data_IF_387925321463
#
_entry.id   IF_387925321463
#
_cell.length_a   1.000
_cell.length_b   1.000
_cell.length_c   1.000
_cell.angle_alpha   90.00
_cell.angle_beta   90.00
_cell.angle_gamma   90.00
#
_symmetry.space_group_name_H-M   'P 1'
#
loop_
_entity.id
_entity.type
_entity.pdbx_description
1 polymer ?
#
# COMPACT_ATOMS: atom_id res chain seq x y z
N UNK A 1 -22.09 77.29 62.97
CA UNK A 1 -22.60 75.56 63.38
C UNK A 1 -23.04 74.94 62.09
N UNK A 2 -23.19 73.64 61.81
CA UNK A 2 -23.28 72.76 61.20
C UNK A 2 -21.80 71.56 60.32
N UNK A 3 -21.52 70.73 61.00
CA UNK A 3 -20.23 70.11 60.24
C UNK A 3 -21.54 69.14 59.04
N UNK A 4 -21.67 69.17 57.71
CA UNK A 4 -21.68 68.01 57.14
C UNK A 4 -20.39 67.20 56.70
N UNK A 5 -20.80 65.43 57.30
CA UNK A 5 -20.02 64.67 56.50
C UNK A 5 -19.77 64.07 55.42
N UNK A 6 -18.78 64.37 54.52
CA UNK A 6 -19.01 63.90 53.20
C UNK A 6 -18.47 62.69 53.92
N UNK A 7 -19.85 61.18 53.15
CA UNK A 7 -18.94 59.22 52.99
C UNK A 7 -18.81 59.56 51.52
N UNK A 8 -17.44 58.83 51.71
CA UNK A 8 -17.40 58.13 49.96
C UNK A 8 -17.95 57.14 49.77
N UNK A 9 -18.31 56.37 48.99
CA UNK A 9 -18.97 54.76 48.41
C UNK A 9 -17.61 54.52 48.36
N UNK A 10 -18.10 53.12 49.19
CA UNK A 10 -17.24 52.06 49.07
C UNK A 10 -17.35 51.26 47.66
N UNK A 11 -16.32 51.17 46.64
CA UNK A 11 -16.24 50.75 45.51
C UNK A 11 -16.24 48.95 45.90
N UNK A 12 -17.37 48.03 45.47
CA UNK A 12 -17.10 46.43 45.83
C UNK A 12 -16.69 46.25 44.65
N UNK A 13 -15.63 45.63 44.45
CA UNK A 13 -14.75 45.19 43.34
C UNK A 13 -15.88 43.77 43.28
N UNK A 14 -16.56 43.80 42.41
CA UNK A 14 -17.02 42.19 41.68
C UNK A 14 -16.14 41.66 40.85
N UNK A 15 -15.52 40.76 41.88
CA UNK A 15 -14.48 39.65 40.74
C UNK A 15 -15.56 38.97 39.77
N UNK A 16 -15.39 39.25 38.75
CA UNK A 16 -16.39 37.92 37.28
C UNK A 16 -15.29 37.37 37.15
N UNK A 17 -15.74 35.81 37.73
CA UNK A 17 -15.14 34.91 37.32
C UNK A 17 -15.31 34.44 36.08
N UNK A 18 -14.49 34.93 35.07
CA UNK A 18 -14.92 33.88 34.33
C UNK A 18 -14.56 32.25 34.14
N UNK A 19 -15.31 31.60 34.19
CA UNK A 19 -15.34 30.27 33.90
C UNK A 19 -15.43 30.13 32.54
N UNK A 20 -14.08 30.10 31.68
CA UNK A 20 -13.75 29.66 30.62
C UNK A 20 -13.70 28.18 30.91
N UNK A 21 -15.04 27.31 30.23
CA UNK A 21 -15.31 26.12 30.25
C UNK A 21 -14.80 25.66 28.66
N UNK A 22 -13.25 25.69 28.85
CA UNK A 22 -12.24 25.11 28.06
C UNK A 22 -12.84 23.78 27.69
N UNK A 23 -13.79 23.58 26.24
CA UNK A 23 -14.50 22.48 25.65
C UNK A 23 -13.00 22.02 24.44
N UNK A 24 -12.03 21.98 24.93
CA UNK A 24 -10.75 21.21 24.42
C UNK A 24 -11.97 20.27 23.05
N UNK A 25 -12.48 20.77 21.70
CA UNK A 25 -12.82 19.87 20.67
C UNK A 25 -11.32 19.33 20.39
N UNK A 26 -11.15 17.86 21.15
CA UNK A 26 -10.10 17.17 19.89
C UNK A 26 -11.03 17.07 19.06
N UNK A 27 -10.45 17.96 17.36
CA UNK A 27 -10.17 17.74 16.52
C UNK A 27 -9.70 15.91 16.06
N UNK A 28 -10.39 14.72 16.48
CA UNK A 28 -9.59 13.75 16.02
C UNK A 28 -9.83 13.99 14.65
N UNK A 29 -8.08 14.04 14.33
CA UNK A 29 -7.75 13.55 13.35
C UNK A 29 -8.13 12.55 12.58
N UNK A 30 -9.27 12.30 12.53
CA UNK A 30 -9.62 10.98 11.86
C UNK A 30 -9.12 10.77 10.14
N UNK A 31 -7.85 10.73 9.94
CA UNK A 31 -6.91 9.63 9.01
C UNK A 31 -8.72 9.31 7.72
N UNK A 32 -8.95 9.82 6.79
CA UNK A 32 -9.60 9.29 6.19
C UNK A 32 -9.43 7.89 6.26
N UNK A 33 -10.15 6.84 6.29
CA UNK A 33 -9.86 5.77 5.80
C UNK A 33 -9.83 5.29 4.51
N UNK A 34 -8.81 5.94 3.68
CA UNK A 34 -8.55 5.37 2.05
C UNK A 34 -8.13 3.91 2.23
N UNK A 35 -8.33 2.91 1.51
CA UNK A 35 -8.14 1.95 1.52
C UNK A 35 -6.60 1.97 1.26
N UNK A 36 -5.43 1.86 2.24
CA UNK A 36 -3.76 2.03 2.17
C UNK A 36 -3.51 0.58 1.26
N UNK A 37 -1.82 1.09 0.89
CA UNK A 37 -1.31 0.32 -0.08
C UNK A 37 -1.19 -1.25 1.06
N UNK A 38 -0.85 -2.15 0.42
CA UNK A 38 -0.77 -3.47 1.15
C UNK A 38 0.62 -4.21 0.28
N UNK A 39 1.46 -3.93 1.01
CA UNK A 39 3.02 -4.98 0.86
C UNK A 39 3.34 -6.15 1.44
N UNK A 40 4.00 -7.17 1.04
CA UNK A 40 5.24 -7.87 1.69
C UNK A 40 6.25 -7.16 1.78
N UNK A 41 6.71 -7.41 3.36
CA UNK A 41 8.04 -6.66 3.31
C UNK A 41 9.17 -7.35 4.42
N UNK A 42 10.27 -6.97 4.14
CA UNK A 42 11.08 -7.97 4.64
C UNK A 42 12.44 -7.07 4.95
N UNK A 43 13.18 -7.06 6.64
CA UNK A 43 14.21 -6.27 6.89
C UNK A 43 15.46 -6.62 6.07
N UNK A 44 15.24 -7.71 5.26
CA UNK A 44 16.66 -8.88 4.44
C UNK A 44 16.37 -8.73 3.29
N UNK A 45 16.32 -8.03 2.39
CA UNK A 45 15.82 -8.34 0.63
C UNK A 45 16.89 -9.03 0.36
N UNK A 46 18.37 -9.55 0.64
CA UNK A 46 19.41 -10.36 0.46
C UNK A 46 19.82 -10.93 1.72
N UNK A 47 19.98 -12.44 1.44
CA UNK A 47 20.49 -13.38 2.28
C UNK A 47 21.33 -14.34 1.95
N UNK A 48 21.79 -15.13 2.78
CA UNK A 48 22.48 -16.25 2.64
C UNK A 48 22.18 -17.43 2.48
N UNK A 49 22.01 -18.57 1.75
CA UNK A 49 21.08 -19.62 2.12
C UNK A 49 20.88 -20.14 3.40
N UNK A 50 20.08 -20.83 3.91
CA UNK A 50 19.70 -21.47 5.49
C UNK A 50 19.57 -20.29 6.25
N UNK A 51 19.46 -19.21 5.98
CA UNK A 51 19.60 -17.92 6.37
C UNK A 51 17.82 -17.92 7.09
N UNK A 52 17.13 -16.77 8.06
CA UNK A 52 15.94 -16.92 8.65
C UNK A 52 15.14 -15.41 7.87
N UNK A 53 14.86 -15.52 6.71
CA UNK A 53 13.88 -14.34 6.42
C UNK A 53 12.56 -13.90 6.89
N UNK A 54 12.15 -13.55 7.48
CA UNK A 54 11.00 -12.39 8.73
C UNK A 54 10.52 -11.99 6.90
N UNK A 55 9.41 -12.67 6.87
CA UNK A 55 8.69 -12.18 5.79
C UNK A 55 6.91 -11.11 6.72
N UNK A 56 6.65 -10.07 6.65
CA UNK A 56 5.63 -8.76 6.96
C UNK A 56 4.64 -9.25 6.01
N UNK A 57 3.41 -8.63 6.40
CA UNK A 57 2.54 -8.44 5.56
C UNK A 57 1.87 -6.77 6.04
N UNK A 58 2.23 -5.62 5.58
CA UNK A 58 1.75 -4.65 5.96
C UNK A 58 1.05 -3.56 5.41
N UNK A 59 0.08 -3.46 6.14
CA UNK A 59 -0.88 -2.22 5.20
C UNK A 59 -0.36 -0.36 6.07
N UNK A 60 -0.62 0.27 4.94
CA UNK A 60 -0.16 1.36 5.21
C UNK A 60 0.11 2.27 3.95
N UNK A 61 0.63 3.31 4.22
CA UNK A 61 0.77 4.66 3.18
C UNK A 61 2.30 4.75 3.07
N UNK A 62 3.03 5.43 2.08
CA UNK A 62 4.36 5.45 1.78
C UNK A 62 5.31 5.01 2.45
N UNK A 63 4.98 3.47 2.26
CA UNK A 63 6.10 2.95 3.23
C UNK A 63 6.01 2.70 4.98
N UNK A 64 5.50 3.67 5.41
CA UNK A 64 4.86 3.47 6.55
C UNK A 64 3.65 2.63 6.96
N UNK A 65 3.45 1.48 8.13
CA UNK A 65 2.20 1.34 7.82
C UNK A 65 2.63 0.09 9.58
N UNK A 66 1.39 -0.31 9.42
CA UNK A 66 1.48 -1.53 10.65
C UNK A 66 1.53 -2.98 10.34
N UNK A 67 2.07 -3.99 10.71
CA UNK A 67 1.96 -5.20 10.48
C UNK A 67 0.61 -6.08 10.50
N UNK A 68 0.04 -6.83 9.63
CA UNK A 68 -0.75 -7.23 9.79
C UNK A 68 -0.63 -8.55 10.28
N UNK A 69 -1.07 -9.45 10.96
CA UNK A 69 -0.69 -10.88 11.28
C UNK A 69 -1.44 -11.98 10.56
N UNK A 70 -0.81 -13.17 10.65
CA UNK A 70 -1.37 -13.90 9.33
C UNK A 70 -2.40 -14.69 10.10
N UNK A 71 -3.53 -14.74 8.85
CA UNK A 71 -5.18 -15.36 9.22
C UNK A 71 -5.13 -15.87 8.04
N UNK A 72 -5.44 -17.51 8.06
CA UNK A 72 -5.81 -17.79 6.30
C UNK A 72 -7.11 -17.32 6.10
N UNK A 73 -8.46 -16.63 7.04
CA UNK A 73 -9.14 -16.29 6.17
C UNK A 73 -9.47 -14.68 5.43
N UNK A 74 -7.85 -14.61 5.78
CA UNK A 74 -7.59 -12.94 5.10
C UNK A 74 -6.88 -12.83 3.56
N UNK A 75 -6.68 -14.63 3.10
CA UNK A 75 -6.03 -14.53 2.23
C UNK A 75 -6.41 -15.83 1.28
N UNK A 76 -6.72 -16.03 0.07
CA UNK A 76 -6.60 -16.50 -1.32
C UNK A 76 -5.52 -17.82 -1.53
N UNK A 77 -4.45 -17.17 -1.75
CA UNK A 77 -3.31 -17.65 -2.33
C UNK A 77 -2.30 -16.81 -1.20
N UNK A 78 -1.33 -17.53 -0.03
CA UNK A 78 0.04 -16.98 0.53
C UNK A 78 1.01 -17.95 0.11
N UNK A 79 2.11 -17.81 -0.83
CA UNK A 79 3.06 -18.89 -1.46
C UNK A 79 4.48 -18.37 -1.52
N UNK A 80 5.31 -18.72 -1.96
CA UNK A 80 6.89 -18.26 -2.35
C UNK A 80 6.82 -18.94 -3.36
N UNK A 81 7.81 -18.95 -4.56
CA UNK A 81 8.26 -19.08 -5.70
C UNK A 81 9.38 -19.03 -5.64
N UNK A 82 10.30 -20.36 -5.86
CA UNK A 82 11.97 -20.56 -6.15
C UNK A 82 12.49 -21.51 -6.93
N UNK A 83 13.63 -20.92 -8.09
CA UNK A 83 13.38 -21.89 -8.99
C UNK A 83 12.52 -22.31 -8.99
N UNK A 84 11.47 -21.84 -9.86
CA UNK A 84 9.96 -22.44 -10.25
C UNK A 84 9.41 -23.72 -9.77
N UNK A 85 9.72 -23.89 -8.35
CA UNK A 85 9.06 -24.49 -7.36
C UNK A 85 8.09 -23.42 -6.41
N UNK A 86 6.87 -23.52 -6.60
CA UNK A 86 5.53 -22.81 -5.58
C UNK A 86 5.69 -23.80 -5.09
N UNK A 87 5.80 -22.54 -3.06
CA UNK A 87 5.23 -23.50 -1.88
C UNK A 87 4.95 -22.51 -0.95
N UNK A 88 3.67 -22.85 -0.50
CA UNK A 88 2.73 -22.98 -0.16
C UNK A 88 3.22 -22.25 1.73
N UNK A 89 2.46 -21.22 1.76
CA UNK A 89 3.23 -20.36 3.11
C UNK A 89 2.58 -20.46 4.20
N UNK A 90 3.09 -21.16 5.12
CA UNK A 90 2.02 -21.97 6.26
C UNK A 90 2.67 -20.91 7.69
N UNK A 91 2.15 -20.48 8.69
CA UNK A 91 2.28 -19.77 9.75
C UNK A 91 1.20 -20.02 11.05
N UNK A 92 1.65 -20.18 12.03
CA UNK A 92 0.37 -19.79 13.41
C UNK A 92 -0.21 -18.77 12.94
N UNK A 93 -1.75 -18.66 12.93
CA UNK A 93 -3.09 -18.23 13.22
C UNK A 93 -2.52 -17.03 14.39
N UNK A 94 -2.25 -15.27 14.03
CA UNK A 94 -2.27 -14.16 14.52
C UNK A 94 -0.98 -14.19 15.04
N UNK A 95 0.47 -15.06 13.76
CA UNK A 95 1.95 -14.25 13.68
C UNK A 95 2.39 -13.41 13.39
N UNK A 96 3.03 -12.41 13.65
CA UNK A 96 3.75 -11.27 13.20
C UNK A 96 5.23 -11.31 13.61
N UNK A 97 6.08 -11.21 12.56
CA UNK A 97 5.75 -11.22 11.20
C UNK A 97 4.86 -12.33 10.53
N UNK A 98 4.40 -12.51 9.27
CA UNK A 98 3.05 -13.13 9.35
C UNK A 98 4.05 -14.58 8.24
N UNK A 99 5.17 -14.80 8.29
CA UNK A 99 5.97 -15.87 8.04
C UNK A 99 7.19 -16.21 8.41
N UNK A 100 8.54 -16.80 9.16
CA UNK A 100 9.38 -16.39 9.02
C UNK A 100 9.89 -17.65 7.94
N UNK A 101 10.43 -17.58 6.51
CA UNK A 101 11.42 -19.07 5.55
C UNK A 101 12.61 -18.30 6.26
N UNK A 102 13.45 -19.77 5.33
CA UNK A 102 14.39 -20.03 5.27
C UNK A 102 14.56 -20.92 3.35
N UNK A 103 15.33 -20.48 3.06
CA UNK A 103 15.80 -20.97 1.25
C UNK A 103 16.93 -21.78 1.46
N UNK A 104 17.28 -23.37 1.00
CA UNK A 104 18.67 -23.93 0.45
C UNK A 104 19.06 -23.98 -0.21
N UNK A 105 18.12 -23.12 -1.67
CA UNK A 105 18.68 -22.87 -2.90
C UNK A 105 18.72 -21.49 -2.74
N UNK A 106 20.17 -21.41 -3.96
CA UNK A 106 20.65 -19.52 -4.39
C UNK A 106 19.13 -19.32 -5.11
N UNK A 107 19.23 -18.47 -5.65
CA UNK A 107 18.69 -17.85 -7.06
C UNK A 107 17.29 -16.76 -6.38
N UNK A 108 16.75 -16.27 -7.26
CA UNK A 108 15.43 -14.90 -7.00
C UNK A 108 14.52 -15.86 -6.58
N UNK A 109 13.92 -15.25 -5.14
CA UNK A 109 12.74 -15.78 -4.67
C UNK A 109 11.32 -14.57 -4.87
N UNK A 110 10.22 -14.96 -5.37
CA UNK A 110 9.20 -13.99 -5.54
C UNK A 110 8.48 -14.89 -4.54
N UNK A 111 8.16 -13.67 -3.28
CA UNK A 111 7.36 -14.21 -2.37
C UNK A 111 5.42 -13.32 -3.20
N UNK A 112 4.54 -14.04 -2.72
CA UNK A 112 3.23 -13.86 -3.62
C UNK A 112 2.49 -13.98 -2.81
N UNK A 113 1.67 -13.01 -2.48
CA UNK A 113 -0.13 -12.74 -0.97
C UNK A 113 -1.48 -12.40 -2.13
N UNK A 114 -1.93 -13.23 -1.80
CA UNK A 114 -3.55 -12.34 -2.69
C UNK A 114 -4.23 -12.40 -1.67
N UNK A 115 -5.37 -11.48 -1.37
CA UNK A 115 -6.19 -10.94 -0.29
C UNK A 115 -7.48 -11.69 -0.53
N UNK A 116 -8.22 -12.07 0.47
CA UNK A 116 -9.60 -12.60 0.33
C UNK A 116 -10.17 -11.20 -0.18
N UNK A 117 -11.53 -10.71 -0.02
CA UNK A 117 -12.42 -9.76 -0.43
C UNK A 117 -12.49 -9.04 0.68
N UNK A 118 -12.12 -7.38 0.71
CA UNK A 118 -12.77 -6.50 1.90
C UNK A 118 -13.54 -6.02 1.51
N UNK A 119 -14.46 -5.14 1.75
CA UNK A 119 -15.56 -4.29 1.37
C UNK A 119 -15.22 -2.94 2.24
N UNK A 120 -15.26 -1.48 1.66
CA UNK A 120 -15.28 0.07 1.95
C UNK A 120 -16.49 0.45 2.23
N UNK A 121 -16.74 1.31 2.48
CA UNK A 121 -18.05 2.16 2.55
C UNK A 121 -17.33 3.25 2.47
N UNK A 122 -17.99 4.32 1.07
CA UNK A 122 -17.95 5.79 0.89
C UNK A 122 -18.60 6.62 1.94
N UNK A 123 -18.58 7.43 2.48
CA UNK A 123 -19.33 8.54 3.14
C UNK A 123 -19.78 9.27 2.16
N UNK A 124 -18.92 9.93 1.08
CA UNK A 124 -19.14 10.79 0.31
C UNK A 124 -18.61 10.53 -0.53
N UNK A 125 -19.01 10.66 -1.78
CA UNK A 125 -18.82 10.52 -3.36
C UNK A 125 -16.59 11.57 -3.50
N UNK A 126 -16.19 12.29 -2.54
CA UNK A 126 -15.55 13.08 -2.58
C UNK A 126 -13.90 12.51 -2.37
N UNK A 127 -14.28 11.47 -1.33
CA UNK A 127 -13.36 10.65 -1.18
C UNK A 127 -12.59 9.65 -1.93
N UNK A 128 -14.12 8.77 -2.64
CA UNK A 128 -13.93 8.25 -3.52
C UNK A 128 -13.17 8.84 -4.92
N UNK A 129 -13.18 9.89 -5.08
CA UNK A 129 -13.04 10.83 -6.33
C UNK A 129 -11.44 11.37 -5.76
N UNK A 130 -11.08 11.39 -5.12
CA UNK A 130 -9.58 12.08 -4.44
C UNK A 130 -8.57 10.27 -4.45
N UNK A 131 -9.13 9.30 -4.40
CA UNK A 131 -8.42 7.89 -4.61
C UNK A 131 -8.34 7.95 -5.87
N UNK A 132 -9.66 7.60 -6.47
CA UNK A 132 -9.53 7.52 -8.23
C UNK A 132 -8.56 8.61 -9.08
N UNK A 133 -8.59 10.01 -8.67
CA UNK A 133 -7.80 10.61 -9.14
C UNK A 133 -6.18 10.50 -8.68
N UNK A 134 -6.20 10.09 -7.30
CA UNK A 134 -4.37 9.54 -7.07
C UNK A 134 -4.28 8.05 -7.68
N UNK A 135 -4.72 7.69 -8.04
CA UNK A 135 -4.93 6.44 -8.74
C UNK A 135 -4.82 6.08 -10.38
N UNK A 136 -5.09 7.28 -10.62
CA UNK A 136 -5.02 7.54 -11.97
C UNK A 136 -6.00 7.22 -13.09
N UNK A 137 -7.48 6.48 -12.32
CA UNK A 137 -8.22 6.08 -12.61
C UNK A 137 -10.21 7.00 -12.52
N UNK A 138 -9.71 8.56 -12.65
CA UNK A 138 -10.43 9.16 -12.94
C UNK A 138 -11.92 9.21 -13.95
N UNK A 139 -11.63 8.11 -15.00
CA UNK A 139 -12.90 7.72 -15.91
C UNK A 139 -14.13 7.20 -14.84
N UNK A 140 -13.66 6.56 -13.47
CA UNK A 140 -14.55 6.38 -12.77
C UNK A 140 -16.04 7.11 -11.96
N UNK A 141 -14.85 8.85 -12.27
CA UNK A 141 -15.68 9.39 -10.94
C UNK A 141 -16.99 9.89 -12.42
N UNK A 142 -16.41 10.09 -13.64
CA UNK A 142 -17.54 10.30 -14.91
C UNK A 142 -18.41 9.20 -14.65
N UNK A 143 -17.84 8.01 -14.87
CA UNK A 143 -18.72 6.91 -15.19
C UNK A 143 -19.67 6.62 -14.09
N UNK A 144 -19.46 7.27 -12.54
CA UNK A 144 -20.52 7.23 -11.50
C UNK A 144 -21.51 8.06 -11.31
N UNK A 145 -21.13 9.12 -11.83
CA UNK A 145 -22.07 9.80 -12.40
C UNK A 145 -23.24 9.60 -13.68
N UNK A 146 -22.50 9.02 -14.49
CA UNK A 146 -23.32 8.50 -15.74
C UNK A 146 -23.93 7.00 -15.28
N UNK A 147 -23.74 6.19 -14.65
CA UNK A 147 -24.41 4.74 -13.87
C UNK A 147 -25.53 5.65 -12.81
N UNK A 148 -25.48 6.61 -12.46
CA UNK A 148 -26.35 7.40 -11.36
C UNK A 148 -26.42 6.66 -9.80
N UNK A 149 -25.00 6.24 -9.59
CA UNK A 149 -24.48 5.53 -8.17
C UNK A 149 -24.81 6.55 -7.10
N UNK A 150 -25.22 5.85 -6.37
CA UNK A 150 -25.74 6.97 -4.88
C UNK A 150 -24.26 7.89 -4.52
N UNK A 151 -24.23 9.22 -4.56
CA UNK A 151 -23.15 9.82 -4.25
C UNK A 151 -22.93 9.64 -2.41
N UNK A 152 -23.84 8.96 -1.92
CA UNK A 152 -23.37 8.79 -0.76
C UNK A 152 -23.58 7.21 -0.08
N UNK A 153 -22.87 7.06 1.02
CA UNK A 153 -22.77 5.57 1.63
C UNK A 153 -23.12 4.21 0.67
N UNK A 154 -21.83 4.27 -0.59
CA UNK A 154 -21.74 3.44 -1.70
C UNK A 154 -20.45 2.68 -1.07
N UNK A 155 -20.71 1.19 -1.46
CA UNK A 155 -19.43 0.68 -1.29
C UNK A 155 -18.73 0.21 -2.66
N UNK A 156 -17.34 -0.12 -2.06
CA UNK A 156 -16.65 -0.82 -3.15
C UNK A 156 -15.74 -1.81 -2.66
N UNK A 157 -15.59 -3.17 -3.03
CA UNK A 157 -15.27 -4.03 -3.13
C UNK A 157 -13.76 -3.94 -3.46
N UNK A 158 -12.70 -4.52 -2.78
CA UNK A 158 -11.56 -4.60 -2.97
C UNK A 158 -10.60 -6.23 -2.66
N UNK A 159 -9.72 -6.05 -3.93
CA UNK A 159 -8.63 -7.11 -3.72
C UNK A 159 -7.20 -6.91 -3.73
N UNK A 160 -6.50 -7.33 -3.25
CA UNK A 160 -4.94 -6.77 -3.28
C UNK A 160 -4.40 -8.41 -3.18
N UNK A 161 -3.21 -7.97 -4.36
CA UNK A 161 -1.98 -8.51 -5.36
C UNK A 161 -0.98 -8.50 -4.57
N UNK A 162 0.17 -8.88 -3.63
CA UNK A 162 1.47 -8.16 -3.51
C UNK A 162 2.50 -9.31 -3.97
N UNK A 163 3.31 -9.20 -4.59
CA UNK A 163 4.58 -9.57 -4.11
C UNK A 163 5.61 -8.78 -3.95
N UNK A 164 6.82 -9.86 -3.58
CA UNK A 164 7.99 -9.37 -3.00
C UNK A 164 9.59 -10.20 -3.71
N UNK A 165 10.39 -9.56 -4.05
CA UNK A 165 11.29 -10.05 -4.66
C UNK A 165 12.36 -10.19 -3.60
N UNK A 166 12.90 -11.42 -3.36
CA UNK A 166 14.05 -11.68 -2.18
C UNK A 166 15.00 -12.44 -2.95
N UNK A 167 16.58 -12.08 -2.70
CA UNK A 167 17.50 -11.89 -3.34
C UNK A 167 18.06 -13.73 -2.53
N UNK A 168 18.44 -14.42 -2.56
CA UNK A 168 18.88 -15.58 -1.94
C UNK A 168 20.23 -15.97 -2.76
N UNK A 169 21.39 -16.31 -1.70
CA UNK A 169 22.62 -16.49 -2.04
C UNK A 169 23.35 -15.85 -3.44
N UNK A 170 23.40 -16.13 -4.50
CA UNK A 170 24.26 -15.76 -5.41
C UNK A 170 22.43 -15.01 -5.78
N UNK A 171 21.43 -14.22 -5.69
CA UNK A 171 20.57 -13.92 -6.14
C UNK A 171 20.41 -13.63 -7.57
N UNK A 172 20.56 -14.72 -8.12
CA UNK A 172 20.72 -15.44 -9.78
C UNK A 172 18.97 -15.58 -10.43
N UNK A 173 18.81 -15.16 -11.58
CA UNK A 173 17.25 -15.32 -11.75
C UNK A 173 16.19 -14.76 -11.92
N UNK A 174 14.93 -14.96 -12.77
CA UNK A 174 14.09 -13.57 -12.89
C UNK A 174 12.78 -14.20 -12.24
N UNK A 175 12.24 -12.43 -11.49
CA UNK A 175 10.83 -13.02 -11.44
C UNK A 175 9.80 -13.76 -12.67
N UNK A 176 8.89 -14.12 -11.65
CA UNK A 176 7.99 -14.77 -13.10
C UNK A 176 6.48 -14.54 -13.27
N UNK A 177 5.78 -14.27 -14.05
CA UNK A 177 4.24 -14.26 -13.98
C UNK A 177 3.59 -15.34 -13.32
N UNK A 178 3.12 -15.31 -12.27
CA UNK A 178 2.67 -16.03 -11.56
C UNK A 178 0.92 -16.36 -11.77
N UNK A 179 0.42 -15.86 -12.65
CA UNK A 179 -0.76 -15.60 -13.17
C UNK A 179 -2.21 -14.83 -12.22
N UNK A 180 -1.47 -14.22 -10.94
CA UNK A 180 -2.52 -14.01 -10.08
C UNK A 180 -3.21 -12.31 -11.38
N UNK A 181 -4.44 -12.37 -10.34
CA UNK A 181 -5.72 -11.57 -11.57
C UNK A 181 -4.94 -10.01 -11.68
N UNK A 182 -4.30 -9.66 -10.74
CA UNK A 182 -3.28 -8.39 -11.03
C UNK A 182 -2.02 -8.24 -10.45
N UNK A 183 -1.47 -8.34 -11.36
CA UNK A 183 -0.05 -8.56 -11.53
C UNK A 183 1.54 -7.81 -11.96
N UNK A 184 2.31 -7.41 -10.88
CA UNK A 184 3.29 -6.21 -11.77
C UNK A 184 4.24 -7.29 -11.41
N UNK A 185 5.27 -7.76 -12.92
CA UNK A 185 6.21 -8.37 -12.92
C UNK A 185 7.87 -8.09 -12.89
N UNK A 186 8.57 -7.82 -12.55
CA UNK A 186 9.77 -7.64 -12.42
C UNK A 186 10.29 -7.97 -13.81
N UNK A 187 10.81 -7.28 -14.81
CA UNK A 187 11.46 -7.44 -15.95
C UNK A 187 12.72 -7.72 -15.66
N UNK A 188 13.66 -6.51 -14.98
CA UNK A 188 14.54 -6.50 -14.31
C UNK A 188 14.75 -7.57 -13.12
N UNK A 189 15.99 -8.46 -12.74
CA UNK A 189 16.32 -8.25 -11.32
C UNK A 189 17.07 -7.28 -10.60
N UNK A 190 16.50 -7.11 -9.48
CA UNK A 190 17.18 -6.22 -8.94
C UNK A 190 18.21 -5.89 -8.27
N UNK A 191 18.80 -7.49 -8.08
CA UNK A 191 19.83 -7.81 -7.58
C UNK A 191 21.18 -8.06 -8.69
N UNK A 192 20.93 -8.01 -10.00
CA UNK A 192 21.96 -7.86 -11.18
C UNK A 192 22.87 -6.89 -11.45
N UNK A 193 24.28 -7.14 -10.77
CA UNK A 193 25.14 -6.06 -11.60
C UNK A 193 25.14 -5.27 -12.56
N UNK A 194 24.65 -5.99 -13.80
CA UNK A 194 24.96 -5.62 -15.04
C UNK A 194 23.66 -4.85 -15.70
N UNK A 195 22.76 -4.64 -14.61
CA UNK A 195 21.08 -4.16 -15.34
C UNK A 195 21.81 -2.32 -15.32
N UNK A 196 22.06 -2.01 -16.29
CA UNK A 196 22.33 -0.67 -16.73
C UNK A 196 21.31 0.55 -15.87
N UNK A 197 21.26 0.82 -14.94
CA UNK A 197 20.55 1.69 -14.34
C UNK A 197 19.13 1.46 -14.34
N UNK A 198 18.69 0.81 -15.16
CA UNK A 198 17.28 0.47 -16.06
C UNK A 198 16.40 -0.12 -15.16
N UNK A 199 15.27 -0.22 -14.38
CA UNK A 199 14.81 -1.04 -14.26
C UNK A 199 13.27 -0.84 -14.70
N UNK A 200 12.43 -2.47 -14.84
CA UNK A 200 11.30 -2.45 -15.82
C UNK A 200 10.60 -3.35 -15.61
N UNK A 201 9.06 -2.92 -15.25
CA UNK A 201 8.28 -3.97 -14.95
C UNK A 201 6.79 -3.95 -15.78
N UNK A 202 6.10 -5.14 -15.97
CA UNK A 202 5.05 -5.23 -16.64
C UNK A 202 3.86 -5.39 -15.78
N UNK A 203 3.52 -4.45 -16.08
CA UNK A 203 1.85 -4.85 -15.37
C UNK A 203 0.79 -5.35 -16.29
N UNK A 204 -0.04 -6.21 -15.81
CA UNK A 204 -0.67 -7.49 -16.21
C UNK A 204 -2.08 -7.14 -15.11
N UNK A 205 -3.35 -7.28 -16.21
CA UNK A 205 -4.60 -7.71 -15.65
C UNK A 205 -5.17 -8.71 -16.28
N UNK A 206 -6.19 -9.76 -15.53
CA UNK A 206 -6.58 -10.87 -16.40
C UNK A 206 -5.68 -11.28 -17.37
N UNK A 207 -4.54 -11.67 -17.18
CA UNK A 207 -3.74 -12.31 -18.19
C UNK A 207 -3.34 -11.41 -19.22
N UNK A 208 -3.81 -9.78 -19.35
CA UNK A 208 -3.32 -8.93 -20.50
C UNK A 208 -2.54 -8.21 -20.15
N UNK A 209 -1.77 -7.84 -20.90
CA UNK A 209 -0.93 -6.26 -20.44
C UNK A 209 -1.51 -5.52 -20.50
N UNK A 210 -1.30 -4.31 -19.47
CA UNK A 210 -2.43 -2.76 -19.55
C UNK A 210 -1.55 -1.52 -19.96
N UNK A 211 -2.12 -1.38 -21.27
CA UNK A 211 -1.08 0.04 -21.93
C UNK A 211 -1.03 0.95 -20.90
N UNK A 212 -1.12 2.12 -21.19
CA UNK A 212 -1.23 3.97 -20.80
C UNK A 212 -1.31 3.42 -19.10
N UNK A 213 -1.47 2.83 -18.45
CA UNK A 213 -1.61 3.18 -16.80
C UNK A 213 -0.83 3.50 -15.99
N UNK A 214 -0.92 4.35 -14.98
CA UNK A 214 -0.08 4.87 -14.46
C UNK A 214 0.45 3.78 -13.32
N UNK A 215 1.81 3.93 -13.07
CA UNK A 215 2.71 3.47 -12.01
C UNK A 215 3.07 3.77 -11.31
N UNK A 216 2.60 4.35 -10.00
CA UNK A 216 3.39 4.96 -8.39
C UNK A 216 4.63 4.19 -8.16
N UNK A 217 5.33 4.91 -7.97
CA UNK A 217 6.52 3.94 -7.81
C UNK A 217 7.47 5.15 -6.73
N UNK A 218 7.17 4.20 -4.82
CA UNK A 218 8.17 4.80 -3.77
C UNK A 218 9.28 4.23 -3.64
N UNK A 219 10.18 5.37 -3.57
CA UNK A 219 11.58 4.95 -3.08
C UNK A 219 11.75 5.19 -1.82
N UNK A 220 12.46 4.17 -0.86
CA UNK A 220 12.51 4.31 0.59
C UNK A 220 14.29 3.86 0.58
N UNK A 221 15.20 5.42 1.31
CA UNK A 221 16.37 5.34 1.75
C UNK A 221 17.02 4.75 2.77
N UNK A 222 17.98 4.36 3.35
CA UNK A 222 18.50 4.19 4.24
C UNK A 222 18.51 4.51 5.88
N UNK A 223 17.78 5.97 5.46
CA UNK A 223 17.29 6.79 6.47
C UNK A 223 16.12 6.48 7.17
N UNK A 224 15.25 6.05 5.95
CA UNK A 224 13.93 5.86 5.45
C UNK A 224 13.15 6.76 5.13
N UNK A 225 13.42 8.08 4.53
CA UNK A 225 12.71 8.88 3.72
C UNK A 225 12.68 8.18 2.96
N UNK A 226 11.10 9.08 2.14
CA UNK A 226 10.37 8.25 1.24
C UNK A 226 10.06 9.36 0.37
N UNK A 227 10.54 8.96 -0.77
CA UNK A 227 10.46 9.77 -2.08
C UNK A 227 9.13 9.25 -3.59
N UNK A 228 8.54 9.90 -4.09
CA UNK A 228 7.30 9.49 -4.83
C UNK A 228 7.77 9.85 -6.27
N UNK A 229 7.87 8.49 -7.16
CA UNK A 229 7.84 8.87 -8.82
C UNK A 229 6.24 8.18 -9.48
N UNK A 230 5.68 8.70 -10.71
CA UNK A 230 5.02 8.18 -11.15
C UNK A 230 5.45 8.40 -12.81
N UNK A 231 5.09 7.18 -13.39
CA UNK A 231 5.54 6.51 -14.38
C UNK A 231 4.62 5.97 -15.53
N UNK A 232 3.91 5.50 -16.48
CA UNK A 232 2.95 5.29 -17.41
C UNK A 232 3.41 3.25 -17.86
N UNK A 233 3.00 2.60 -18.15
CA UNK A 233 3.20 1.41 -19.17
C UNK A 233 3.17 2.24 -20.81
N UNK A 234 4.21 1.43 -21.61
CA UNK A 234 3.44 1.84 -22.78
C UNK A 234 2.55 0.33 -23.49
N UNK A 235 2.89 0.37 -24.65
CA UNK A 235 1.76 -0.28 -25.57
C UNK A 235 1.66 -2.08 -24.94
N UNK A 236 2.99 -2.35 -24.65
CA UNK A 236 3.29 -3.69 -23.93
C UNK A 236 2.85 -3.83 -22.51
N UNK A 237 2.37 -2.88 -22.23
CA UNK A 237 2.02 -2.70 -20.37
C UNK A 237 3.65 -2.48 -19.89
N UNK A 238 4.79 -2.27 -20.34
CA UNK A 238 5.83 -2.11 -19.61
C UNK A 238 6.01 -0.18 -18.98
N UNK A 239 6.57 -0.56 -18.11
CA UNK A 239 6.63 0.60 -17.24
C UNK A 239 8.14 0.58 -17.05
N UNK A 240 9.01 1.99 -17.23
CA UNK A 240 10.70 2.04 -17.11
C UNK A 240 10.97 3.04 -15.86
N UNK A 241 11.74 2.87 -14.77
CA UNK A 241 12.02 3.69 -14.03
C UNK A 241 13.76 3.36 -13.79
N UNK A 242 14.10 3.96 -12.82
CA UNK A 242 15.56 4.05 -12.36
C UNK A 242 15.57 3.20 -10.66
N UNK A 243 16.63 2.84 -10.55
CA UNK A 243 16.62 2.63 -9.25
C UNK A 243 18.21 2.62 -8.60
N UNK A 244 18.01 3.01 -7.07
CA UNK A 244 18.67 3.84 -6.78
C UNK A 244 19.71 2.68 -5.71
N UNK A 245 21.10 2.60 -5.80
CA UNK A 245 21.45 1.15 -5.13
C UNK A 245 21.27 1.19 -3.55
N UNK A 246 21.00 0.30 -2.96
CA UNK A 246 20.61 0.05 -1.48
C UNK A 246 19.55 0.70 -1.09
N UNK A 247 18.53 1.25 -2.07
CA UNK A 247 17.35 1.89 -1.48
C UNK A 247 15.93 0.34 -1.75
N UNK A 248 15.27 1.07 -0.84
CA UNK A 248 14.07 -0.13 -0.50
C UNK A 248 12.82 0.44 -2.05
N UNK A 249 12.23 -0.28 -2.84
CA UNK A 249 11.24 -0.15 -3.45
C UNK A 249 9.72 -0.46 -3.29
N UNK A 250 8.68 0.22 -3.31
CA UNK A 250 7.38 -0.06 -3.53
C UNK A 250 6.98 0.33 -4.68
N UNK A 251 6.34 -0.43 -5.46
CA UNK A 251 5.41 -0.50 -6.57
C UNK A 251 3.90 -0.95 -6.83
N UNK A 252 2.97 0.64 -6.62
CA UNK A 252 1.72 0.10 -6.82
C UNK A 252 1.14 0.73 -8.32
N UNK A 253 -0.18 0.22 -8.46
CA UNK A 253 -1.00 0.27 -9.35
C UNK A 253 -2.13 -0.61 -8.90
N UNK A 254 -3.36 0.41 -9.59
CA UNK A 254 -4.96 0.15 -8.60
C UNK A 254 -5.58 -0.26 -9.97
N UNK A 255 -6.76 -0.96 -10.40
CA UNK A 255 -7.79 -0.73 -11.60
C UNK A 255 -8.96 -1.09 -10.60
N UNK A 256 -9.86 -0.24 -11.24
CA UNK A 256 -10.69 0.04 -10.91
C UNK A 256 -12.03 -0.51 -12.13
N UNK A 257 -13.20 -1.54 -11.23
CA UNK A 257 -13.95 -1.64 -12.60
C UNK A 257 -15.54 -1.17 -12.03
N UNK A 258 -16.51 -1.71 -13.01
CA UNK A 258 -17.95 -0.73 -11.85
C UNK A 258 -17.95 -2.48 -11.61
N UNK A 259 -18.85 -2.69 -10.40
CA UNK A 259 -19.18 -4.03 -10.13
C UNK A 259 -20.83 -4.19 -10.62
N UNK A 260 -20.72 -5.13 -11.62
CA UNK A 260 -21.95 -6.15 -12.48
C UNK A 260 -22.72 -7.27 -11.72
N UNK A 261 -22.42 -7.25 -10.39
CA UNK A 261 -23.21 -8.27 -9.94
C UNK A 261 -24.35 -7.71 -8.78
N UNK A 262 -25.72 -8.16 -9.98
CA UNK A 262 -26.66 -7.62 -9.29
C UNK A 262 -27.29 -8.25 -7.78
N UNK A 263 -26.54 -9.03 -6.92
CA UNK A 263 -26.85 -9.53 -5.84
C UNK A 263 -26.01 -8.41 -4.34
N UNK A 264 -24.67 -7.80 -4.94
CA UNK A 264 -23.87 -6.98 -4.71
C UNK A 264 -23.79 -5.59 -4.29
N UNK A 265 -24.01 -5.04 -2.85
CA UNK A 265 -23.85 -3.81 -2.60
C UNK A 265 -23.18 -2.87 -2.88
N UNK A 266 -21.65 -3.72 -3.47
CA UNK A 266 -20.47 -2.47 -3.50
C UNK A 266 -21.08 -2.15 -5.20
N UNK A 267 -20.97 -0.82 -5.70
CA UNK A 267 -21.17 -0.42 -7.20
C UNK A 267 -19.73 -0.70 -7.86
N UNK A 268 -18.45 -0.80 -7.43
CA UNK A 268 -17.17 -0.48 -7.21
C UNK A 268 -16.70 -1.94 -7.21
N UNK A 269 -15.38 -2.27 -7.89
CA UNK A 269 -14.62 -3.28 -7.28
C UNK A 269 -13.57 -3.02 -8.10
N UNK A 270 -12.00 -2.88 -6.78
CA UNK A 270 -10.59 -2.32 -7.18
C UNK A 270 -10.07 -3.72 -7.10
N UNK A 271 -8.79 -3.28 -7.31
CA UNK A 271 -7.80 -4.66 -7.55
C UNK A 271 -6.62 -3.99 -7.73
N UNK A 272 -5.85 -4.55 -6.43
CA UNK A 272 -4.48 -3.42 -6.36
C UNK A 272 -3.18 -4.16 -5.97
N UNK A 273 -2.38 -3.85 -7.32
CA UNK A 273 -1.26 -4.66 -7.34
C UNK A 273 0.48 -4.01 -6.37
N UNK A 274 0.53 -4.89 -5.89
CA UNK A 274 1.96 -4.39 -5.12
C UNK A 274 3.22 -5.29 -5.43
N UNK A 275 4.63 -4.41 -6.03
CA UNK A 275 5.38 -5.18 -5.58
C UNK A 275 6.49 -4.64 -5.01
N UNK A 276 7.53 -5.32 -4.01
CA UNK A 276 8.60 -4.82 -3.15
C UNK A 276 9.95 -5.36 -3.50
N UNK A 277 11.06 -4.44 -3.54
CA UNK A 277 12.56 -5.25 -3.25
C UNK A 277 13.13 -3.94 -3.08
N UNK A 278 14.50 -4.21 -3.07
CA UNK A 278 15.81 -3.69 -2.72
C UNK A 278 16.44 -3.70 -3.78
N UNK A 279 16.58 -2.77 -4.16
CA UNK A 279 17.64 -2.45 -5.10
C UNK A 279 19.09 -3.60 -4.74
N UNK A 280 19.98 -3.77 -5.94
CA UNK A 280 21.07 -4.33 -5.18
C UNK A 280 22.38 -3.65 -4.02
N UNK A 281 22.84 -3.62 -3.34
CA UNK A 281 23.66 -3.04 -2.90
C UNK A 281 24.79 -3.57 -2.95
N UNK A 282 26.35 -2.60 -3.37
CA UNK A 282 27.10 -3.20 -3.55
C UNK A 282 28.18 -3.52 -2.36
N UNK A 283 28.14 -3.25 -1.61
CA UNK A 283 28.78 -3.70 -0.31
C UNK A 283 28.12 -4.93 0.13
N UNK A 284 27.51 -5.84 0.41
CA UNK A 284 26.80 -7.17 0.18
C UNK A 284 27.03 -8.07 -0.48
#
# INVERSE_FOLDING_TARGET
MAKIKNKLPVFVKKNFVIIITGLSLLVANSSPLISHEMWLDTTTYQQKIDTEVKLSLVNGQMFDGFELSYFKSRFSEFYYINNNKKVDIESRMGDTPAATLSFSNNGLVTGIYVSEKSTINYETLDKFSEFAVEKGEEWAIKKHSDLKFPKVNFKEDYYRFSKILIGVGNSQGSDIQAGIKHEIVALTNPYNRDSKDEFYVKLIFNDKPQKNRQITIFERDFEKNVTTQVTFTDDDGIAKFKVTEGNEYLIDNVIIEVNEDPKNDAVWSSYWAALTFRALDATQ
#
